data_IF_920982653884
#
_entry.id   IF_920982653884
#
_cell.length_a   1.000
_cell.length_b   1.000
_cell.length_c   1.000
_cell.angle_alpha   90.00
_cell.angle_beta   90.00
_cell.angle_gamma   90.00
#
_symmetry.space_group_name_H-M   'P 1'
#
loop_
_entity.id
_entity.type
_entity.pdbx_description
1 polymer ?
#
# COMPACT_ATOMS: atom_id res chain seq x y z
N UNK A 1 148.55 68.43 44.67
CA UNK A 1 148.73 67.22 44.53
C UNK A 1 147.41 67.10 44.81
N UNK A 2 146.11 66.84 44.67
CA UNK A 2 145.43 65.73 45.07
C UNK A 2 144.08 66.07 43.75
N UNK A 3 143.94 65.61 42.84
CA UNK A 3 142.86 65.46 41.81
C UNK A 3 142.09 64.34 41.35
N UNK A 4 142.58 63.14 42.37
CA UNK A 4 141.78 62.18 42.33
C UNK A 4 140.05 62.34 42.94
N UNK A 5 139.82 63.01 43.79
CA UNK A 5 138.78 62.50 44.33
C UNK A 5 137.31 63.20 43.19
N UNK A 6 137.62 63.66 41.91
CA UNK A 6 136.74 64.44 41.42
C UNK A 6 135.60 63.41 40.98
N UNK A 7 136.28 61.99 40.23
CA UNK A 7 135.88 61.20 39.46
C UNK A 7 135.03 60.41 40.09
N UNK A 8 135.19 60.04 41.36
CA UNK A 8 134.34 58.87 41.84
C UNK A 8 132.56 59.50 42.08
N UNK A 9 132.52 60.59 42.13
CA UNK A 9 131.06 61.13 42.13
C UNK A 9 130.08 61.06 41.08
N UNK A 10 130.69 61.40 40.19
CA UNK A 10 129.76 61.37 38.19
C UNK A 10 129.47 59.77 38.40
N UNK A 11 130.02 59.02 38.65
CA UNK A 11 129.96 57.50 38.24
C UNK A 11 128.71 56.89 39.41
N UNK A 12 128.83 57.86 40.58
CA UNK A 12 127.63 57.13 41.27
C UNK A 12 126.13 57.73 41.11
N UNK A 13 126.08 59.25 40.69
CA UNK A 13 124.71 59.64 39.92
C UNK A 13 124.06 58.84 38.97
N UNK A 14 125.04 58.35 38.13
CA UNK A 14 124.14 57.39 36.68
C UNK A 14 123.97 56.40 37.03
N UNK A 15 124.17 55.86 37.76
CA UNK A 15 124.17 54.34 38.69
C UNK A 15 122.56 54.39 38.93
N UNK A 16 122.79 55.75 39.94
CA UNK A 16 121.34 55.49 40.83
C UNK A 16 120.13 56.09 39.98
N UNK A 17 120.19 56.94 38.72
CA UNK A 17 119.67 57.29 37.60
C UNK A 17 119.20 55.96 37.03
N UNK A 18 119.75 55.13 36.33
CA UNK A 18 119.96 54.00 36.05
C UNK A 18 119.01 53.05 36.71
N UNK A 19 119.49 53.31 37.43
CA UNK A 19 118.54 52.14 38.60
C UNK A 19 117.66 52.83 38.79
N UNK A 20 116.92 54.22 38.94
CA UNK A 20 115.60 54.44 39.55
C UNK A 20 115.17 54.48 38.32
N UNK A 21 115.33 54.74 36.91
CA UNK A 21 114.76 54.36 35.33
C UNK A 21 114.61 52.62 35.49
N UNK A 22 115.53 51.85 35.83
CA UNK A 22 114.77 50.30 35.38
C UNK A 22 113.83 50.10 36.71
N UNK A 23 114.06 50.56 37.49
CA UNK A 23 112.86 50.66 38.68
C UNK A 23 111.18 51.16 38.14
N UNK A 24 111.20 52.40 37.68
CA UNK A 24 110.18 53.06 37.02
C UNK A 24 109.58 52.05 35.77
N UNK A 25 110.78 51.33 34.98
CA UNK A 25 110.50 50.68 33.81
C UNK A 25 109.56 49.73 33.95
N UNK A 26 110.03 48.65 35.52
CA UNK A 26 109.17 47.32 35.64
C UNK A 26 107.91 48.03 36.23
N UNK A 27 107.83 48.73 36.86
CA UNK A 27 106.62 49.26 37.73
C UNK A 27 105.36 49.89 36.57
N UNK A 28 105.50 50.52 35.38
CA UNK A 28 104.92 50.29 33.88
C UNK A 28 104.67 49.21 33.44
N UNK A 29 105.84 48.18 33.52
CA UNK A 29 105.65 46.88 32.46
C UNK A 29 104.26 45.89 33.35
N UNK A 30 104.81 46.02 34.94
CA UNK A 30 103.76 45.22 35.58
C UNK A 30 102.46 46.56 35.75
N UNK A 31 102.27 47.35 35.91
CA UNK A 31 101.13 47.80 35.79
C UNK A 31 100.34 48.05 34.16
N UNK A 32 100.86 48.01 33.07
CA UNK A 32 100.61 47.51 31.82
C UNK A 32 99.99 46.02 31.72
N UNK A 33 100.83 44.88 32.70
CA UNK A 33 100.85 43.51 32.54
C UNK A 33 99.14 43.68 33.11
N UNK A 34 99.04 44.05 34.56
CA UNK A 34 97.63 43.82 35.18
C UNK A 34 96.74 44.31 34.46
N UNK A 35 96.65 45.92 33.96
CA UNK A 35 95.68 45.97 33.18
C UNK A 35 95.30 44.67 31.80
N UNK A 36 96.12 44.81 31.36
CA UNK A 36 95.61 43.69 29.90
C UNK A 36 95.11 42.51 30.38
N UNK A 37 95.73 41.64 31.94
CA UNK A 37 94.81 40.68 32.35
C UNK A 37 93.57 40.93 32.69
N UNK A 38 93.13 42.52 33.36
CA UNK A 38 91.79 43.17 33.84
C UNK A 38 90.83 43.25 32.50
N UNK A 39 91.60 43.70 31.20
CA UNK A 39 90.58 43.58 30.23
C UNK A 39 90.43 43.01 29.65
N UNK A 40 91.14 41.46 29.39
CA UNK A 40 90.89 39.69 29.10
C UNK A 40 89.73 39.45 29.87
N UNK A 41 90.01 39.93 31.30
CA UNK A 41 88.86 38.96 32.28
C UNK A 41 87.80 39.56 31.78
N UNK A 42 87.50 41.08 31.97
CA UNK A 42 86.23 41.77 31.53
C UNK A 42 85.48 41.22 30.17
N UNK A 43 86.71 40.95 29.16
CA UNK A 43 85.82 40.53 27.81
C UNK A 43 85.22 39.02 27.80
N UNK A 44 86.17 38.46 28.60
CA UNK A 44 85.83 36.97 28.84
C UNK A 44 84.33 37.09 29.93
N UNK A 45 84.37 37.65 30.67
CA UNK A 45 83.29 37.95 31.28
C UNK A 45 82.18 38.19 30.71
N UNK A 46 82.02 39.51 29.76
CA UNK A 46 81.49 39.73 29.00
C UNK A 46 80.44 38.65 27.93
N UNK A 47 81.57 37.70 27.17
CA UNK A 47 81.83 36.57 26.69
C UNK A 47 80.47 35.23 27.26
N UNK A 48 80.83 35.43 28.43
CA UNK A 48 80.35 34.35 29.36
C UNK A 48 78.95 35.17 29.66
N UNK A 49 78.42 36.26 30.12
CA UNK A 49 76.93 36.74 29.81
C UNK A 49 76.25 37.17 28.59
N UNK A 50 77.12 37.00 27.82
CA UNK A 50 76.36 37.08 26.31
C UNK A 50 75.94 35.53 26.11
N UNK A 51 76.68 34.58 26.22
CA UNK A 51 76.36 33.38 25.91
C UNK A 51 75.30 32.92 26.74
N UNK A 52 75.04 33.57 28.15
CA UNK A 52 74.30 32.78 29.43
C UNK A 52 72.91 33.59 28.75
N UNK A 53 72.83 34.87 28.54
CA UNK A 53 71.69 35.40 27.55
C UNK A 53 71.09 34.78 26.40
N UNK A 54 72.19 34.20 25.60
CA UNK A 54 71.37 33.45 24.78
C UNK A 54 71.04 32.14 24.68
N UNK A 55 71.86 31.59 25.33
CA UNK A 55 71.23 29.96 26.01
C UNK A 55 69.71 30.61 26.89
N UNK A 56 69.19 31.20 27.46
CA UNK A 56 68.04 31.71 28.26
C UNK A 56 67.26 32.26 26.90
N UNK A 57 67.56 32.73 26.27
CA UNK A 57 66.83 32.87 24.78
C UNK A 57 66.76 31.67 24.37
N UNK A 58 67.48 30.91 23.61
CA UNK A 58 67.07 29.61 23.24
C UNK A 58 66.42 28.80 23.81
N UNK A 59 66.60 28.81 25.27
CA UNK A 59 64.98 28.08 25.89
C UNK A 59 63.94 28.72 25.82
N UNK A 60 64.18 29.93 26.32
CA UNK A 60 62.06 30.77 25.88
C UNK A 60 61.81 30.43 24.51
N UNK A 61 62.92 30.15 23.56
CA UNK A 61 62.54 29.46 22.58
C UNK A 61 61.71 28.59 21.97
N UNK A 62 62.78 27.39 23.02
CA UNK A 62 62.54 25.84 22.44
C UNK A 62 61.35 25.65 23.32
N UNK A 63 61.11 26.33 24.83
CA UNK A 63 59.55 26.08 25.47
C UNK A 63 58.51 26.77 24.58
N UNK A 64 58.33 28.05 24.08
CA UNK A 64 57.32 28.67 22.92
C UNK A 64 57.30 27.22 21.92
N UNK A 65 58.34 26.80 21.20
CA UNK A 65 58.10 26.26 20.28
C UNK A 65 57.11 24.41 20.83
N UNK A 66 57.78 24.00 21.55
CA UNK A 66 57.29 23.11 22.26
C UNK A 66 55.78 23.09 22.49
N UNK A 67 55.27 24.55 23.23
CA UNK A 67 53.74 24.68 23.56
C UNK A 67 52.90 24.69 22.08
N UNK A 68 53.55 25.60 21.02
CA UNK A 68 53.11 25.24 19.75
C UNK A 68 52.87 24.08 18.91
N UNK A 69 53.93 23.53 19.11
CA UNK A 69 53.62 21.75 18.45
C UNK A 69 52.47 20.88 19.18
N UNK A 70 52.35 20.84 20.97
CA UNK A 70 51.47 20.48 21.96
C UNK A 70 49.81 21.19 21.22
N UNK A 71 49.62 22.48 20.88
CA UNK A 71 48.88 22.68 20.84
C UNK A 71 47.90 22.61 19.36
N UNK A 72 49.02 22.29 18.24
CA UNK A 72 48.88 21.90 16.72
C UNK A 72 48.77 20.22 16.72
N UNK A 73 49.11 19.39 17.74
CA UNK A 73 48.89 18.27 18.21
C UNK A 73 47.40 17.87 18.37
N UNK A 74 46.85 18.92 19.18
CA UNK A 74 45.79 18.48 19.91
C UNK A 74 44.33 19.45 18.61
N UNK A 75 45.13 20.41 17.98
CA UNK A 75 43.96 20.63 16.41
C UNK A 75 44.11 19.62 15.88
N UNK A 76 44.98 19.08 15.17
CA UNK A 76 45.25 17.56 14.63
C UNK A 76 44.22 16.57 15.01
N UNK A 77 44.44 16.41 16.34
CA UNK A 77 43.34 14.99 16.95
C UNK A 77 42.12 15.59 17.01
N UNK A 78 42.00 16.79 17.16
CA UNK A 78 40.19 17.71 16.81
C UNK A 78 39.57 17.57 15.82
N UNK A 79 40.82 17.82 14.47
CA UNK A 79 40.31 17.62 13.20
C UNK A 79 39.75 16.09 13.08
N UNK A 80 40.53 15.84 13.21
CA UNK A 80 40.59 13.85 13.04
C UNK A 80 39.16 13.42 13.62
N UNK A 81 38.94 13.95 14.97
CA UNK A 81 37.90 12.99 15.49
C UNK A 81 36.85 13.74 14.36
N UNK A 82 36.42 15.47 14.14
CA UNK A 82 35.53 15.68 13.27
C UNK A 82 35.14 15.59 12.35
N UNK A 83 36.75 14.82 11.35
CA UNK A 83 36.00 14.29 10.09
C UNK A 83 35.60 12.74 10.31
N UNK A 84 36.06 11.81 11.26
CA UNK A 84 35.61 10.74 11.20
C UNK A 84 33.92 10.85 11.71
N UNK A 85 33.48 11.97 12.42
CA UNK A 85 32.05 12.03 12.64
C UNK A 85 31.11 12.35 11.28
N UNK A 86 32.14 13.19 10.68
CA UNK A 86 31.48 13.52 9.54
C UNK A 86 31.51 12.64 8.54
N UNK A 87 32.50 11.75 8.61
CA UNK A 87 32.62 10.15 7.64
C UNK A 87 31.38 9.30 8.28
N UNK A 88 31.31 9.31 9.29
CA UNK A 88 30.56 8.52 10.17
C UNK A 88 28.93 8.78 9.48
N UNK A 89 28.42 10.05 9.83
CA UNK A 89 27.46 10.94 9.30
C UNK A 89 26.87 10.18 8.25
N UNK A 90 28.07 10.44 6.95
CA UNK A 90 27.90 10.42 5.45
C UNK A 90 27.23 9.14 5.00
N UNK A 91 27.99 7.84 6.03
CA UNK A 91 27.39 6.41 5.56
C UNK A 91 25.84 6.37 6.35
N UNK A 92 25.86 6.85 7.64
CA UNK A 92 24.79 6.62 7.90
C UNK A 92 23.79 7.27 7.12
N UNK A 93 23.76 8.64 6.46
CA UNK A 93 23.09 9.03 5.45
C UNK A 93 22.72 7.82 4.22
N UNK A 94 23.64 7.68 3.71
CA UNK A 94 24.31 6.61 2.57
C UNK A 94 23.17 5.74 2.64
N UNK A 95 23.27 5.05 3.97
CA UNK A 95 22.80 3.58 4.74
C UNK A 95 20.96 4.03 4.38
N UNK A 96 20.29 5.43 4.85
CA UNK A 96 19.11 5.54 5.23
C UNK A 96 18.40 5.98 3.67
N UNK A 97 19.57 6.48 2.73
CA UNK A 97 19.09 6.68 1.28
C UNK A 97 18.90 5.57 0.29
N UNK A 98 19.86 4.08 0.82
CA UNK A 98 19.24 3.12 0.41
C UNK A 98 18.12 2.75 1.08
N UNK A 99 17.98 2.47 2.13
CA UNK A 99 16.30 2.32 2.52
C UNK A 99 15.62 2.80 2.08
N UNK A 100 15.46 3.87 1.98
CA UNK A 100 14.17 4.37 1.79
C UNK A 100 13.95 4.26 -0.18
N UNK A 101 15.13 4.39 -0.87
CA UNK A 101 15.14 3.37 -2.28
C UNK A 101 14.52 2.43 -2.51
N UNK A 102 14.72 1.37 -1.25
CA UNK A 102 14.42 -0.03 -1.20
C UNK A 102 12.69 -0.05 -0.96
N UNK A 103 12.29 0.62 -0.64
CA UNK A 103 11.01 0.84 0.49
C UNK A 103 9.89 1.79 -0.71
N UNK A 104 10.68 2.73 -1.44
CA UNK A 104 9.64 3.02 -2.51
C UNK A 104 9.64 2.18 -3.57
N UNK A 105 10.69 1.67 -4.30
CA UNK A 105 10.49 0.32 -5.31
C UNK A 105 9.66 -0.60 -4.68
N UNK A 106 9.91 -0.83 -3.17
CA UNK A 106 8.48 -1.57 -2.82
C UNK A 106 7.12 -1.52 -3.23
N UNK A 107 6.61 -0.01 -2.74
CA UNK A 107 5.60 0.87 -2.44
C UNK A 107 5.37 0.55 -4.21
N UNK A 108 5.94 0.81 -5.09
CA UNK A 108 5.84 1.34 -6.73
C UNK A 108 5.43 -0.36 -6.85
N UNK A 109 6.17 -1.31 -6.72
CA UNK A 109 5.82 -2.76 -6.58
C UNK A 109 4.58 -2.86 -6.40
N UNK A 110 3.91 -2.53 -5.12
CA UNK A 110 2.71 -2.66 -4.88
C UNK A 110 1.75 -1.90 -5.48
N UNK A 111 2.23 -0.77 -5.55
CA UNK A 111 1.05 -0.17 -6.23
C UNK A 111 0.90 -0.23 -7.83
N UNK A 112 1.54 -0.91 -8.35
CA UNK A 112 1.12 -1.75 -9.91
C UNK A 112 0.90 -3.08 -9.59
N UNK A 113 0.59 -3.68 -8.49
CA UNK A 113 0.44 -5.02 -8.17
C UNK A 113 -1.74 -4.50 -8.39
N UNK A 114 -1.98 -3.43 -7.47
CA UNK A 114 -2.85 -2.99 -7.01
C UNK A 114 -3.60 -2.46 -7.87
N UNK A 115 -3.18 -1.58 -8.98
CA UNK A 115 -3.56 -0.94 -10.18
C UNK A 115 -4.36 -2.60 -10.72
N UNK A 116 -3.20 -3.73 -11.68
CA UNK A 116 -3.58 -4.76 -12.09
C UNK A 116 -4.94 -5.67 -11.46
N UNK A 117 -5.17 -5.38 -10.10
CA UNK A 117 -6.02 -6.15 -9.48
C UNK A 117 -7.16 -5.45 -9.77
N UNK A 118 -7.11 -3.96 -9.95
CA UNK A 118 -8.49 -2.98 -10.40
C UNK A 118 -8.64 -3.06 -11.39
N UNK A 119 -7.91 -2.93 -12.63
CA UNK A 119 -8.14 -3.44 -14.45
C UNK A 119 -8.71 -4.22 -14.22
N UNK A 120 -8.37 -5.60 -13.42
CA UNK A 120 -8.43 -6.66 -13.55
C UNK A 120 -10.53 -7.38 -13.05
N UNK A 121 -11.08 -6.61 -12.02
CA UNK A 121 -12.01 -6.37 -11.24
C UNK A 121 -13.07 -5.94 -11.96
N UNK A 122 -12.40 -4.82 -13.09
CA UNK A 122 -13.47 -3.84 -13.75
C UNK A 122 -13.81 -5.10 -15.10
N UNK A 123 -12.17 -5.45 -15.62
CA UNK A 123 -12.58 -6.13 -17.10
C UNK A 123 -13.47 -7.33 -16.19
N UNK A 124 -13.44 -7.99 -15.08
CA UNK A 124 -14.64 -9.20 -15.04
C UNK A 124 -15.97 -7.90 -14.84
N UNK A 125 -16.13 -7.00 -14.18
CA UNK A 125 -17.54 -6.60 -14.49
C UNK A 125 -17.83 -5.86 -15.42
N UNK A 126 -17.31 -5.97 -16.33
CA UNK A 126 -18.03 -5.11 -17.84
C UNK A 126 -18.30 -6.60 -19.02
N UNK A 127 -17.82 -7.66 -18.49
CA UNK A 127 -17.80 -8.94 -19.24
C UNK A 127 -19.04 -9.22 -18.23
N UNK A 128 -19.81 -8.95 -16.79
CA UNK A 128 -20.82 -9.32 -16.16
C UNK A 128 -21.73 -8.78 -17.13
N UNK A 129 -21.58 -7.71 -17.03
CA UNK A 129 -23.06 -6.75 -17.26
C UNK A 129 -22.97 -6.89 -18.96
N UNK A 130 -22.20 -7.19 -19.63
CA UNK A 130 -22.74 -7.80 -21.21
C UNK A 130 -23.02 -8.81 -20.75
N UNK A 131 -22.71 -9.72 -20.00
CA UNK A 131 -23.29 -11.27 -20.16
C UNK A 131 -24.42 -11.28 -19.79
N UNK A 132 -25.32 -10.00 -18.54
CA UNK A 132 -26.35 -9.90 -18.26
C UNK A 132 -27.13 -9.34 -19.55
N UNK A 133 -26.38 -7.81 -20.02
CA UNK A 133 -27.23 -7.57 -21.11
C UNK A 133 -27.47 -8.63 -22.09
N UNK A 134 -26.55 -9.50 -22.69
CA UNK A 134 -26.63 -10.53 -23.83
C UNK A 134 -28.46 -11.75 -23.00
N UNK A 135 -28.12 -11.75 -22.04
CA UNK A 135 -29.04 -12.90 -22.02
C UNK A 135 -30.22 -12.48 -21.23
N UNK A 136 -30.53 -10.86 -21.07
CA UNK A 136 -31.65 -9.98 -21.12
C UNK A 136 -31.96 -9.40 -22.58
N UNK A 137 -31.46 -9.40 -23.36
CA UNK A 137 -31.51 -9.84 -24.88
C UNK A 137 -32.34 -10.97 -25.56
N UNK A 138 -32.19 -12.03 -24.97
CA UNK A 138 -32.18 -13.67 -25.09
C UNK A 138 -34.09 -13.63 -24.68
N UNK A 139 -33.90 -13.11 -23.38
CA UNK A 139 -34.89 -12.94 -22.57
C UNK A 139 -36.29 -12.17 -23.23
N UNK A 140 -36.10 -11.37 -24.35
CA UNK A 140 -36.97 -10.06 -24.88
C UNK A 140 -37.31 -10.41 -25.68
N UNK A 141 -36.94 -11.28 -26.85
CA UNK A 141 -37.06 -12.23 -28.03
C UNK A 141 -37.79 -13.86 -27.53
N UNK A 142 -37.52 -14.20 -26.31
CA UNK A 142 -38.43 -15.44 -26.42
C UNK A 142 -39.82 -14.74 -25.34
N UNK A 143 -39.82 -13.62 -25.17
CA UNK A 143 -41.27 -12.59 -24.55
C UNK A 143 -41.98 -12.94 -25.85
N UNK A 144 -41.43 -12.08 -27.27
CA UNK A 144 -42.03 -12.06 -28.27
C UNK A 144 -42.61 -13.18 -28.67
N UNK A 145 -41.62 -14.57 -28.94
CA UNK A 145 -41.75 -15.80 -29.42
C UNK A 145 -42.97 -16.76 -28.43
N UNK A 146 -43.40 -16.06 -27.38
CA UNK A 146 -44.65 -17.06 -26.75
C UNK A 146 -45.80 -15.78 -26.20
N UNK A 147 -45.53 -14.42 -27.04
CA UNK A 147 -46.76 -13.82 -26.97
C UNK A 147 -47.94 -14.25 -28.35
N UNK A 148 -47.35 -14.80 -28.83
CA UNK A 148 -47.82 -15.33 -29.93
C UNK A 148 -48.74 -16.52 -29.74
N UNK A 149 -48.69 -17.03 -28.76
CA UNK A 149 -49.04 -18.15 -28.06
C UNK A 149 -50.31 -17.87 -27.29
N UNK A 150 -51.31 -17.80 -27.42
CA UNK A 150 -52.60 -17.08 -26.96
C UNK A 150 -52.68 -17.97 -25.40
N UNK A 151 -51.63 -18.07 -24.63
CA UNK A 151 -52.02 -18.51 -23.39
C UNK A 151 -52.06 -17.33 -22.62
N UNK A 152 -53.19 -17.60 -21.13
CA UNK A 152 -53.80 -16.62 -20.43
C UNK A 152 -52.16 -16.35 -19.60
N UNK A 153 -51.38 -15.70 -20.13
CA UNK A 153 -50.03 -15.51 -19.37
C UNK A 153 -49.86 -13.77 -19.20
N UNK A 154 -49.79 -13.12 -17.73
CA UNK A 154 -49.14 -11.53 -17.65
C UNK A 154 -47.39 -11.86 -17.41
N UNK A 155 -46.96 -11.19 -19.04
CA UNK A 155 -45.26 -11.40 -18.97
C UNK A 155 -45.26 -10.35 -18.81
N UNK A 156 -44.58 -10.19 -17.06
CA UNK A 156 -43.37 -8.39 -17.26
C UNK A 156 -42.63 -8.55 -17.01
N UNK A 157 -41.98 -7.40 -17.27
CA UNK A 157 -40.31 -7.50 -17.41
C UNK A 157 -39.68 -6.47 -16.25
N UNK A 158 -38.72 -7.32 -15.40
CA UNK A 158 -37.86 -6.77 -14.80
C UNK A 158 -36.81 -7.25 -15.46
N UNK A 159 -35.41 -5.86 -15.32
CA UNK A 159 -34.66 -6.25 -15.46
C UNK A 159 -33.48 -7.01 -15.40
N UNK A 160 -33.95 -8.27 -14.44
CA UNK A 160 -33.45 -9.22 -13.66
C UNK A 160 -34.50 -10.79 -14.22
N UNK A 161 -35.61 -10.47 -14.69
CA UNK A 161 -36.50 -11.69 -14.27
C UNK A 161 -37.62 -11.33 -15.73
N UNK A 162 -37.95 -12.80 -16.65
CA UNK A 162 -39.32 -12.69 -17.03
C UNK A 162 -40.06 -13.73 -16.21
N UNK A 163 -41.52 -13.15 -15.68
CA UNK A 163 -42.07 -14.05 -14.96
C UNK A 163 -43.71 -14.23 -15.93
N UNK A 164 -43.80 -15.87 -15.40
CA UNK A 164 -45.34 -15.91 -16.19
C UNK A 164 -46.33 -15.86 -15.30
N UNK A 165 -46.90 -14.78 -15.06
CA UNK A 165 -48.25 -15.34 -14.09
C UNK A 165 -49.15 -15.59 -15.00
N UNK A 166 -48.64 -16.94 -14.53
CA UNK A 166 -49.73 -17.79 -15.03
C UNK A 166 -50.45 -18.53 -13.79
N UNK A 167 -51.43 -17.84 -13.49
CA UNK A 167 -52.15 -17.61 -12.04
C UNK A 167 -52.72 -18.95 -12.36
N UNK A 168 -51.93 -19.94 -11.73
CA UNK A 168 -52.78 -21.39 -11.15
C UNK A 168 -53.88 -20.78 -10.19
N UNK A 169 -54.86 -20.75 -10.43
CA UNK A 169 -56.00 -20.11 -9.79
C UNK A 169 -56.35 -21.42 -8.63
N UNK A 170 -56.26 -21.37 -7.26
CA UNK A 170 -56.73 -22.82 -6.82
C UNK A 170 -58.20 -22.69 -6.30
N UNK A 171 -58.83 -23.16 -5.96
CA UNK A 171 -60.26 -22.82 -5.20
C UNK A 171 -59.82 -23.03 -3.71
N UNK A 172 -60.24 -22.08 -2.99
CA UNK A 172 -59.89 -22.02 -1.33
C UNK A 172 -58.79 -21.98 -0.46
N UNK A 173 -58.97 -23.65 -0.50
CA UNK A 173 -57.86 -24.43 0.24
C UNK A 173 -57.13 -25.09 -0.14
N UNK A 174 -57.69 -25.61 -1.40
CA UNK A 174 -57.35 -26.58 -2.70
C UNK A 174 -55.30 -26.44 -2.56
N UNK A 175 -54.99 -27.86 -2.89
CA UNK A 175 -53.75 -27.71 -3.41
C UNK A 175 -53.46 -28.53 -4.63
N UNK A 176 -54.84 -29.46 -5.09
CA UNK A 176 -54.46 -29.74 -6.33
C UNK A 176 -54.61 -29.10 -7.75
N UNK A 177 -53.94 -29.26 -8.50
CA UNK A 177 -53.88 -28.11 -9.91
C UNK A 177 -55.70 -28.87 -10.65
N UNK A 178 -56.15 -28.02 -10.89
CA UNK A 178 -57.18 -28.18 -11.61
C UNK A 178 -57.02 -29.00 -12.79
N UNK A 179 -57.56 -29.24 -13.25
CA UNK A 179 -57.61 -30.36 -14.85
C UNK A 179 -57.69 -29.73 -15.58
N UNK A 180 -58.27 -28.41 -15.83
CA UNK A 180 -57.99 -27.69 -17.11
C UNK A 180 -57.22 -26.36 -17.00
N UNK A 181 -56.09 -26.83 -15.88
CA UNK A 181 -54.76 -25.99 -16.06
C UNK A 181 -53.71 -26.78 -16.33
N UNK A 182 -53.69 -28.14 -15.99
CA UNK A 182 -53.07 -28.77 -16.01
C UNK A 182 -52.29 -28.84 -17.46
N UNK A 183 -52.91 -29.06 -18.21
CA UNK A 183 -52.46 -28.62 -20.12
C UNK A 183 -51.39 -27.24 -20.15
N UNK A 184 -52.01 -26.47 -19.61
CA UNK A 184 -51.55 -25.13 -19.74
C UNK A 184 -50.15 -25.05 -19.19
N UNK A 185 -49.87 -25.61 -17.73
CA UNK A 185 -48.64 -25.77 -17.46
C UNK A 185 -47.46 -26.73 -18.15
N UNK A 186 -48.21 -27.65 -18.26
CA UNK A 186 -47.38 -28.91 -19.09
C UNK A 186 -46.92 -28.34 -20.39
N UNK A 187 -47.80 -27.35 -21.12
CA UNK A 187 -47.14 -26.75 -22.27
C UNK A 187 -46.14 -25.91 -22.16
N UNK A 188 -46.23 -25.16 -21.20
CA UNK A 188 -45.78 -24.29 -20.66
C UNK A 188 -43.90 -24.74 -20.23
N UNK A 189 -44.15 -25.78 -19.22
CA UNK A 189 -42.47 -26.31 -19.20
C UNK A 189 -42.04 -27.40 -20.10
N UNK A 190 -42.82 -27.42 -21.37
CA UNK A 190 -42.08 -27.94 -22.36
C UNK A 190 -41.57 -26.60 -23.33
N UNK A 191 -42.27 -25.73 -23.58
CA UNK A 191 -41.69 -24.41 -24.14
C UNK A 191 -40.52 -23.62 -23.26
N UNK A 192 -40.84 -24.16 -21.96
CA UNK A 192 -39.40 -23.59 -20.72
C UNK A 192 -37.90 -24.80 -20.93
N UNK A 193 -38.57 -25.79 -21.32
CA UNK A 193 -37.48 -26.64 -21.79
C UNK A 193 -36.44 -26.64 -23.17
N UNK A 194 -37.75 -26.19 -24.32
CA UNK A 194 -37.11 -25.90 -25.57
C UNK A 194 -36.43 -24.34 -25.36
N UNK A 195 -36.74 -23.71 -24.73
CA UNK A 195 -35.54 -22.29 -24.43
C UNK A 195 -34.79 -22.47 -24.25
N UNK A 196 -34.41 -23.07 -22.76
CA UNK A 196 -33.70 -23.46 -21.96
C UNK A 196 -32.68 -24.44 -22.65
N UNK A 197 -33.03 -25.20 -24.05
CA UNK A 197 -32.07 -25.83 -24.42
C UNK A 197 -31.39 -25.22 -25.03
N UNK A 198 -31.75 -23.79 -25.93
CA UNK A 198 -31.12 -23.33 -26.85
C UNK A 198 -29.56 -22.85 -26.66
N UNK A 199 -29.30 -23.07 -27.80
CA UNK A 199 -27.82 -22.59 -27.09
C UNK A 199 -27.61 -20.99 -28.04
N UNK A 200 -26.51 -20.03 -26.74
CA UNK A 200 -26.57 -18.53 -27.00
C UNK A 200 -25.35 -18.68 -26.79
N UNK A 201 -24.43 -18.09 -27.83
CA UNK A 201 -22.75 -16.78 -28.13
C UNK A 201 -22.92 -16.03 -26.57
N UNK A 202 -22.37 -16.09 -25.58
CA UNK A 202 -21.54 -15.15 -24.79
C UNK A 202 -19.96 -14.80 -25.32
N UNK A 203 -19.49 -13.56 -25.48
CA UNK A 203 -18.35 -13.52 -26.80
C UNK A 203 -17.95 -14.71 -27.27
N UNK A 204 -16.79 -15.27 -26.84
CA UNK A 204 -16.37 -16.42 -27.87
C UNK A 204 -16.87 -17.58 -27.46
N UNK A 205 -17.43 -17.43 -26.41
CA UNK A 205 -18.03 -18.78 -25.76
C UNK A 205 -19.65 -19.34 -25.59
N UNK A 206 -19.60 -20.77 -26.32
CA UNK A 206 -20.99 -21.17 -26.47
C UNK A 206 -21.44 -21.52 -24.82
N UNK A 207 -23.10 -20.90 -24.83
CA UNK A 207 -23.53 -21.63 -23.38
C UNK A 207 -25.08 -22.49 -23.81
N UNK A 208 -25.63 -23.38 -22.54
CA UNK A 208 -26.77 -23.61 -23.28
C UNK A 208 -28.14 -22.54 -22.00
N UNK A 209 -28.95 -22.47 -22.46
CA UNK A 209 -29.52 -21.26 -21.20
C UNK A 209 -29.50 -21.64 -19.98
N UNK A 210 -30.16 -23.54 -20.10
CA UNK A 210 -29.62 -24.15 -18.79
C UNK A 210 -28.64 -23.99 -18.26
N UNK A 211 -27.56 -23.70 -18.49
CA UNK A 211 -26.21 -23.33 -17.77
C UNK A 211 -26.56 -21.62 -16.49
N UNK A 212 -26.94 -20.86 -17.56
CA UNK A 212 -27.18 -19.58 -16.93
C UNK A 212 -28.34 -19.15 -16.46
N UNK A 213 -29.56 -20.41 -16.76
CA UNK A 213 -30.74 -19.72 -16.22
C UNK A 213 -31.02 -20.66 -15.06
N UNK A 214 -32.43 -20.29 -14.45
CA UNK A 214 -32.97 -21.35 -13.68
C UNK A 214 -34.89 -21.44 -13.55
N UNK A 215 -36.02 -21.75 -13.82
CA UNK A 215 -36.67 -22.19 -13.40
C UNK A 215 -37.40 -22.09 -11.72
N UNK A 216 -38.23 -20.46 -11.52
CA UNK A 216 -38.69 -20.12 -10.52
C UNK A 216 -39.50 -20.51 -10.40
N UNK A 217 -40.45 -21.57 -9.11
CA UNK A 217 -41.68 -21.78 -9.04
C UNK A 217 -42.38 -20.64 -7.67
N UNK A 218 -43.54 -20.10 -7.53
CA UNK A 218 -44.05 -19.11 -6.21
C UNK A 218 -44.91 -19.35 -6.31
N UNK A 219 -45.04 -19.95 -4.81
CA UNK A 219 -46.45 -19.99 -4.49
C UNK A 219 -46.80 -19.20 -4.04
N UNK A 220 -48.10 -18.58 -3.84
CA UNK A 220 -48.87 -17.37 -3.00
C UNK A 220 -50.35 -17.51 -2.55
N UNK A 221 -50.90 -17.12 -1.92
CA UNK A 221 -52.17 -16.98 -0.60
C UNK A 221 -52.93 -15.80 -0.82
N UNK A 222 -54.02 -15.38 -0.68
CA UNK A 222 -54.73 -14.22 -0.02
C UNK A 222 -54.42 -13.74 1.14
N UNK A 223 -55.24 -12.80 1.45
CA UNK A 223 -55.22 -12.03 2.60
C UNK A 223 -55.96 -12.69 4.01
N UNK A 224 -56.60 -13.86 3.79
CA UNK A 224 -57.18 -14.32 4.68
C UNK A 224 -56.74 -15.80 5.65
N UNK A 225 -55.91 -15.02 6.69
CA UNK A 225 -55.62 -16.17 7.19
C UNK A 225 -56.67 -16.64 8.36
N UNK A 226 -56.15 -18.42 8.20
CA UNK A 226 -57.07 -19.05 8.81
C UNK A 226 -56.25 -19.16 10.32
N UNK A 227 -55.04 -19.02 10.54
CA UNK A 227 -54.33 -19.15 11.56
C UNK A 227 -52.56 -18.69 10.59
N UNK A 228 -51.44 -18.55 11.40
CA UNK A 228 -50.27 -17.92 11.49
C UNK A 228 -49.52 -18.59 10.28
N UNK A 229 -49.06 -19.54 10.33
CA UNK A 229 -48.68 -20.37 8.69
C UNK A 229 -49.58 -21.12 7.92
N UNK A 230 -50.99 -20.84 8.04
CA UNK A 230 -52.04 -20.67 6.83
C UNK A 230 -51.29 -20.69 5.26
N UNK A 231 -51.08 -19.94 5.44
CA UNK A 231 -50.89 -19.24 4.21
C UNK A 231 -49.15 -19.60 3.18
N UNK A 232 -49.03 -19.67 4.67
CA UNK A 232 -47.30 -19.84 3.82
C UNK A 232 -47.19 -21.92 3.02
N UNK A 233 -47.66 -22.66 4.60
CA UNK A 233 -47.83 -24.42 4.22
C UNK A 233 -48.84 -24.45 2.53
N UNK A 234 -50.09 -23.92 2.65
CA UNK A 234 -50.89 -23.69 1.30
C UNK A 234 -49.99 -23.04 0.09
N UNK A 235 -49.15 -21.96 0.21
CA UNK A 235 -48.55 -21.85 -1.01
C UNK A 235 -47.35 -22.52 -1.34
N UNK A 236 -46.52 -23.26 -0.18
CA UNK A 236 -45.48 -24.35 -0.27
C UNK A 236 -46.04 -25.22 -1.60
N UNK A 237 -46.88 -25.73 -0.53
CA UNK A 237 -47.39 -27.04 -1.40
C UNK A 237 -48.01 -26.93 -2.73
N UNK A 238 -49.02 -25.79 -2.70
CA UNK A 238 -49.31 -25.36 -4.15
C UNK A 238 -47.66 -25.15 -5.62
N UNK A 239 -47.06 -24.69 -4.71
CA UNK A 239 -45.68 -24.80 -5.81
C UNK A 239 -45.01 -25.88 -5.53
N UNK A 240 -45.20 -26.42 -4.55
CA UNK A 240 -44.24 -28.50 -5.19
C UNK A 240 -45.42 -28.65 -5.75
N UNK A 241 -46.70 -28.78 -5.98
CA UNK A 241 -47.07 -29.56 -6.72
C UNK A 241 -47.01 -29.48 -8.49
N UNK A 242 -46.68 -27.89 -8.10
CA UNK A 242 -46.52 -27.55 -9.64
C UNK A 242 -45.37 -28.07 -10.22
N UNK A 243 -44.19 -27.92 -9.31
CA UNK A 243 -42.46 -28.35 -10.05
C UNK A 243 -42.83 -29.78 -10.48
N UNK A 244 -43.79 -30.74 -9.37
CA UNK A 244 -44.04 -32.39 -9.04
C UNK A 244 -44.33 -32.37 -10.88
N UNK A 245 -45.51 -31.67 -11.22
CA UNK A 245 -46.48 -31.47 -12.75
C UNK A 245 -45.18 -31.14 -13.44
N UNK A 246 -44.36 -30.22 -13.88
CA UNK A 246 -43.31 -29.53 -14.70
C UNK A 246 -42.32 -30.60 -14.62
N UNK A 247 -41.26 -31.50 -13.28
CA UNK A 247 -40.45 -32.40 -13.99
C UNK A 247 -41.07 -33.39 -13.97
N UNK A 248 -42.73 -34.19 -14.13
CA UNK A 248 -43.38 -35.46 -14.32
C UNK A 248 -43.60 -35.31 -16.33
N UNK A 249 -44.29 -34.13 -16.02
CA UNK A 249 -44.98 -34.17 -17.87
C UNK A 249 -44.43 -33.26 -18.59
N UNK A 250 -43.37 -32.33 -18.21
CA UNK A 250 -42.76 -31.47 -19.11
C UNK A 250 -41.31 -31.99 -19.16
N UNK A 251 -40.44 -32.90 -17.96
CA UNK A 251 -39.21 -33.00 -18.43
C UNK A 251 -38.21 -31.98 -18.20
N UNK A 252 -38.75 -31.31 -17.39
CA UNK A 252 -37.50 -30.43 -16.77
C UNK A 252 -37.40 -31.01 -15.08
N UNK A 253 -36.33 -32.11 -15.83
CA UNK A 253 -35.61 -32.57 -14.74
C UNK A 253 -34.74 -32.40 -14.42
N UNK A 254 -34.23 -31.99 -12.62
CA UNK A 254 -32.99 -31.73 -12.06
C UNK A 254 -32.05 -33.13 -12.23
N UNK A 255 -31.01 -33.22 -11.93
CA UNK A 255 -29.83 -31.50 -12.03
C UNK A 255 -29.60 -31.10 -13.56
N UNK A 256 -30.62 -30.92 -14.47
CA UNK A 256 -30.16 -31.25 -16.07
C UNK A 256 -30.89 -29.34 -16.37
N UNK A 257 -31.72 -29.33 -15.82
CA UNK A 257 -32.84 -27.93 -15.17
C UNK A 257 -32.31 -27.45 -13.81
N UNK A 258 -32.03 -26.33 -13.74
CA UNK A 258 -31.96 -25.82 -12.34
C UNK A 258 -33.48 -25.42 -11.95
N UNK A 259 -34.45 -25.78 -10.90
CA UNK A 259 -35.38 -25.42 -10.80
C UNK A 259 -35.51 -24.84 -9.26
N UNK A 260 -36.13 -23.92 -8.89
CA UNK A 260 -36.00 -23.20 -7.11
C UNK A 260 -37.64 -23.26 -7.10
N UNK A 261 -38.01 -23.27 -5.80
CA UNK A 261 -39.22 -23.29 -5.14
C UNK A 261 -39.15 -22.06 -3.71
N UNK A 262 -39.67 -21.49 -4.14
CA UNK A 262 -40.43 -20.46 -3.40
C UNK A 262 -41.73 -20.08 -2.93
N UNK A 263 -42.02 -20.01 -1.21
CA UNK A 263 -43.44 -19.58 -1.14
C UNK A 263 -43.38 -18.16 -0.13
N UNK A 264 -44.30 -17.19 -0.80
CA UNK A 264 -45.01 -15.95 -0.09
C UNK A 264 -45.73 -15.90 0.87
N UNK A 265 -47.01 -16.72 0.98
CA UNK A 265 -48.12 -16.64 1.53
C UNK A 265 -48.98 -15.28 0.61
N UNK A 266 -49.34 -14.28 1.70
CA UNK A 266 -49.81 -13.33 1.15
C UNK A 266 -48.68 -12.18 1.03
N UNK A 267 -47.37 -12.11 1.62
CA UNK A 267 -46.44 -11.15 1.53
C UNK A 267 -45.46 -11.15 -0.37
N UNK A 268 -46.28 -11.95 -1.25
CA UNK A 268 -45.89 -11.83 -2.24
C UNK A 268 -46.41 -10.79 -3.15
N UNK A 269 -45.31 -10.68 -4.53
CA UNK A 269 -45.86 -9.54 -5.60
C UNK A 269 -47.54 -9.73 -5.51
N UNK A 270 -48.52 -8.76 -5.71
CA UNK A 270 -49.68 -8.62 -5.88
C UNK A 270 -49.99 -8.76 -7.60
N UNK A 271 -51.15 -9.59 -7.92
CA UNK A 271 -51.49 -9.49 -9.30
C UNK A 271 -51.47 -8.12 -10.01
N UNK A 272 -50.99 -7.99 -11.13
CA UNK A 272 -52.21 -6.76 -11.81
C UNK A 272 -53.16 -7.10 -12.36
N UNK A 273 -54.34 -6.23 -11.36
CA UNK A 273 -55.54 -6.46 -12.20
C UNK A 273 -56.01 -5.60 -13.08
N UNK A 274 -57.08 -5.51 -14.18
CA UNK A 274 -57.25 -5.07 -15.39
C UNK A 274 -58.29 -4.04 -14.49
N UNK A 275 -58.89 -3.00 -15.09
CA UNK A 275 -59.87 -1.56 -14.13
C UNK A 275 -61.15 -2.99 -14.33
N UNK A 276 -61.69 -3.58 -14.99
CA UNK A 276 -62.64 -4.42 -15.36
C UNK A 276 -62.74 -5.37 -14.47
N UNK A 277 -61.27 -5.94 -14.30
CA UNK A 277 -61.04 -7.33 -12.99
C UNK A 277 -61.20 -6.75 -11.26
N UNK A 278 -60.67 -5.09 -11.47
CA UNK A 278 -61.08 -4.56 -9.68
C UNK A 278 -62.50 -4.38 -9.68
N UNK A 279 -63.39 -4.18 -10.87
CA UNK A 279 -64.47 -4.08 -10.38
C UNK A 279 -65.49 -5.37 -9.90
N UNK A 280 -64.92 -6.70 -10.08
CA UNK A 280 -65.59 -7.94 -10.28
C UNK A 280 -65.26 -8.40 -8.95
N UNK A 281 -65.35 -7.24 -7.77
CA UNK A 281 -65.48 -7.55 -6.16
C UNK A 281 -64.01 -8.51 -5.53
N UNK A 282 -63.84 -8.47 -4.35
CA UNK A 282 -63.15 -9.01 -3.29
C UNK A 282 -62.73 -10.51 -3.59
N UNK A 283 -63.71 -11.22 -4.00
CA UNK A 283 -63.36 -12.40 -3.88
C UNK A 283 -63.00 -12.85 -5.50
N UNK A 284 -62.89 -12.03 -6.27
CA UNK A 284 -62.31 -12.41 -7.69
C UNK A 284 -61.08 -11.69 -7.05
N UNK A 285 -60.72 -10.60 -6.95
CA UNK A 285 -59.27 -10.05 -6.33
C UNK A 285 -58.38 -11.16 -5.66
N UNK A 286 -59.00 -12.03 -4.54
CA UNK A 286 -58.44 -13.18 -3.96
C UNK A 286 -58.17 -14.22 -4.45
N UNK A 287 -58.79 -14.32 -5.65
CA UNK A 287 -58.67 -15.69 -6.24
C UNK A 287 -57.60 -15.85 -7.25
N UNK A 288 -57.10 -14.48 -7.82
CA UNK A 288 -56.44 -13.75 -8.15
C UNK A 288 -54.93 -13.56 -7.47
N UNK A 289 -54.74 -13.50 -6.09
CA UNK A 289 -53.94 -13.41 -5.20
C UNK A 289 -53.28 -15.10 -4.86
N UNK A 290 -54.35 -16.34 -4.50
CA UNK A 290 -54.25 -17.04 -4.45
C UNK A 290 -53.48 -18.05 -6.30
N UNK A 291 -52.24 -17.55 -5.96
CA UNK A 291 -51.55 -18.38 -7.17
C UNK A 291 -50.39 -19.15 -7.32
N UNK A 292 -49.87 -19.71 -8.28
CA UNK A 292 -48.14 -20.00 -8.68
C UNK A 292 -48.00 -19.15 -9.90
N UNK A 293 -46.81 -18.64 -9.25
CA UNK A 293 -46.46 -18.04 -10.84
C UNK A 293 -44.90 -19.02 -11.06
N UNK A 294 -44.69 -18.99 -12.53
CA UNK A 294 -43.46 -19.92 -13.05
C UNK A 294 -42.81 -18.69 -13.60
N UNK A 295 -41.47 -19.02 -13.67
CA UNK A 295 -40.62 -18.04 -13.99
C UNK A 295 -39.15 -18.50 -14.57
N UNK A 296 -38.23 -17.94 -15.22
CA UNK A 296 -37.22 -17.96 -16.17
C UNK A 296 -36.70 -16.87 -15.36
N UNK A 297 -35.34 -17.06 -14.96
CA UNK A 297 -34.52 -16.03 -14.52
C UNK A 297 -32.98 -16.59 -14.57
N UNK A 298 -32.06 -15.60 -14.70
CA UNK A 298 -30.75 -15.25 -14.63
C UNK A 298 -29.91 -16.33 -13.62
N UNK A 299 -29.30 -17.21 -13.46
CA UNK A 299 -28.74 -18.09 -12.24
C UNK A 299 -27.08 -17.05 -11.73
N UNK A 300 -27.83 -16.10 -11.31
CA UNK A 300 -26.62 -14.71 -10.85
C UNK A 300 -25.67 -15.46 -10.20
N UNK A 301 -25.60 -16.75 -9.37
CA UNK A 301 -24.45 -17.87 -8.82
C UNK A 301 -23.51 -18.08 -10.22
N UNK A 302 -24.19 -18.52 -10.88
CA UNK A 302 -23.29 -19.42 -11.78
C UNK A 302 -23.20 -18.24 -13.25
N UNK A 303 -23.66 -16.98 -13.31
CA UNK A 303 -22.74 -15.71 -13.99
C UNK A 303 -21.54 -15.12 -13.34
N UNK A 304 -21.82 -15.02 -12.05
CA UNK A 304 -20.91 -14.56 -10.63
C UNK A 304 -19.68 -15.53 -10.98
N UNK A 305 -20.13 -16.81 -10.88
CA UNK A 305 -18.58 -17.63 -10.75
C UNK A 305 -18.11 -17.94 -11.85
N UNK A 306 -17.67 -17.76 -13.04
CA UNK A 306 -17.02 -17.91 -14.24
C UNK A 306 -16.86 -16.59 -14.30
#
# INVERSE_FOLDING_TARGET
>A
MNEEKSIAWIGFTDLFLYLFISILAIFIIVQFSFAKVVEDAKDKNLRAAMMEKELHACREQESKLEGKILALKEDIRQEREDSQRKEEGLRNISRDLRTCKEENSTIQKKYRAYQAKVEYRERIKNKHEKLIADALNVLKELKEDMSDHKLPIHIETEPDRIYFDMGVSFISREVSIPDGQKKSIIKIGKKFKEILDRVVMIGSKRYYLRDLMRVVVEGHADDQKVHEMANFDVSKDRAFRVIELLIRESGLEPPIYKINMAAFAEFGRQPKLTDEEQEKGIDYKRGRMRRVTISIVPSYTTLLAN
#
